data_IF_005648081406
#
_entry.id   IF_005648081406
#
_cell.length_a   1.000
_cell.length_b   1.000
_cell.length_c   1.000
_cell.angle_alpha   90.00
_cell.angle_beta   90.00
_cell.angle_gamma   90.00
#
_symmetry.space_group_name_H-M   'P 1'
#
loop_
_entity.id
_entity.type
_entity.pdbx_description
1 polymer ?
#
# COMPACT_ATOMS: atom_id res chain seq x y z
N UNK A 1 9.69 8.45 6.59
CA UNK A 1 9.42 7.57 7.81
C UNK A 1 7.42 8.35 7.45
N UNK A 2 7.13 8.70 6.38
CA UNK A 2 5.83 8.69 6.09
C UNK A 2 5.33 8.01 5.38
N UNK A 3 5.28 6.50 5.41
CA UNK A 3 4.49 5.76 4.56
C UNK A 3 3.72 4.36 5.65
N UNK A 4 2.53 4.21 4.58
CA UNK A 4 1.68 3.15 5.49
C UNK A 4 2.49 2.14 5.77
N UNK A 5 2.98 1.60 5.22
CA UNK A 5 4.11 0.63 5.81
C UNK A 5 4.92 0.66 7.29
N UNK A 6 5.32 1.50 7.35
CA UNK A 6 6.11 2.24 8.51
C UNK A 6 5.00 2.72 9.52
N UNK A 7 4.35 3.16 9.21
CA UNK A 7 2.61 2.97 10.02
C UNK A 7 2.30 1.75 10.76
N UNK A 8 2.44 1.08 10.05
CA UNK A 8 1.62 -0.18 9.66
C UNK A 8 2.45 -1.06 10.74
N UNK A 9 3.81 -0.98 10.78
CA UNK A 9 5.11 -1.55 11.61
C UNK A 9 4.92 -0.95 12.87
N UNK A 10 4.66 -0.03 12.95
CA UNK A 10 4.48 0.97 14.48
C UNK A 10 3.27 0.36 15.26
N UNK A 11 2.46 0.51 14.19
CA UNK A 11 0.92 -0.18 15.30
C UNK A 11 0.93 -1.11 15.47
N UNK A 12 1.67 -2.33 14.79
CA UNK A 12 1.99 -3.81 14.71
C UNK A 12 3.27 -4.01 15.90
N UNK A 13 4.15 -3.50 16.19
CA UNK A 13 5.13 -3.53 16.74
C UNK A 13 5.34 -2.99 18.27
N UNK A 14 4.85 -1.61 17.82
CA UNK A 14 4.52 -0.78 18.58
C UNK A 14 6.35 0.30 18.52
N UNK A 15 6.72 0.86 19.57
CA UNK A 15 8.01 1.52 19.24
C UNK A 15 9.39 1.10 18.89
N UNK A 16 9.94 0.76 17.94
CA UNK A 16 11.41 0.92 17.74
C UNK A 16 12.52 1.70 16.83
N UNK A 17 13.77 1.47 17.00
CA UNK A 17 14.61 2.07 16.39
C UNK A 17 14.95 1.58 14.87
N UNK A 18 14.71 2.25 13.86
CA UNK A 18 14.51 2.43 12.37
C UNK A 18 15.63 3.09 11.90
N UNK A 19 16.14 2.61 10.85
CA UNK A 19 16.87 3.75 9.99
C UNK A 19 16.54 3.31 8.90
N UNK A 20 16.68 4.58 7.56
CA UNK A 20 16.05 4.26 6.52
C UNK A 20 17.33 4.19 5.30
N UNK A 21 16.89 3.64 4.55
CA UNK A 21 17.76 3.22 3.96
C UNK A 21 17.28 2.84 2.22
N UNK A 22 18.14 2.89 1.15
CA UNK A 22 17.24 2.68 0.08
C UNK A 22 16.72 1.45 0.15
N UNK A 23 15.42 1.35 -0.84
CA UNK A 23 15.07 0.01 -0.56
C UNK A 23 15.32 -1.15 -0.68
N UNK A 24 16.59 -0.98 -1.88
CA UNK A 24 17.31 -2.59 -2.75
C UNK A 24 18.16 -2.53 -1.70
N UNK A 25 18.47 -1.89 -0.65
CA UNK A 25 19.95 -2.35 -0.02
C UNK A 25 18.89 -2.56 1.30
N UNK A 26 17.88 -3.25 1.77
CA UNK A 26 17.71 -3.33 2.81
C UNK A 26 17.66 -5.06 2.56
N UNK A 27 17.29 -6.13 2.34
CA UNK A 27 17.74 -7.57 2.15
C UNK A 27 19.19 -7.80 2.13
N UNK A 28 19.80 -6.78 1.53
CA UNK A 28 21.53 -7.13 1.75
C UNK A 28 22.10 -6.68 2.91
N UNK A 29 21.77 -5.67 3.77
CA UNK A 29 21.87 -5.41 4.91
C UNK A 29 21.26 -6.19 5.69
N UNK A 30 19.91 -6.59 5.84
CA UNK A 30 20.04 -7.48 7.19
C UNK A 30 20.71 -9.13 6.48
N UNK A 31 21.07 -9.69 5.48
CA UNK A 31 21.76 -10.41 5.11
C UNK A 31 23.39 -10.16 5.80
N UNK A 32 23.85 -9.11 5.55
CA UNK A 32 25.19 -8.90 6.39
C UNK A 32 25.55 -8.92 7.49
N UNK A 33 23.83 -8.69 7.85
CA UNK A 33 23.80 -8.40 9.76
C UNK A 33 24.13 -7.37 10.01
N UNK A 34 24.03 -5.96 9.23
CA UNK A 34 23.76 -5.11 9.77
C UNK A 34 22.77 -4.72 10.51
N UNK A 35 21.44 -5.11 9.75
CA UNK A 35 20.24 -4.64 10.55
C UNK A 35 19.65 -6.23 10.99
N UNK A 36 18.76 -6.64 12.22
CA UNK A 36 18.11 -7.83 12.57
C UNK A 36 17.13 -8.34 11.14
N UNK A 37 16.22 -7.33 11.36
CA UNK A 37 15.11 -7.33 10.21
C UNK A 37 14.80 -6.16 9.39
N UNK A 38 14.46 -6.29 8.05
CA UNK A 38 14.01 -5.17 7.50
C UNK A 38 12.30 -5.01 7.14
N UNK A 39 11.61 -3.44 6.89
CA UNK A 39 10.25 -4.00 6.65
C UNK A 39 10.66 -3.40 4.68
N UNK A 40 9.71 -4.65 4.20
CA UNK A 40 9.77 -4.99 2.78
C UNK A 40 8.26 -4.75 2.18
N UNK A 41 8.38 -3.35 1.10
CA UNK A 41 7.23 -2.94 0.35
C UNK A 41 7.33 -3.27 -0.64
N UNK A 42 8.35 -4.01 -1.30
CA UNK A 42 8.93 -4.15 -2.98
C UNK A 42 8.56 -6.00 -3.66
N UNK A 43 9.26 -6.11 -4.33
CA UNK A 43 9.08 -7.70 -4.67
C UNK A 43 10.17 -8.17 -4.19
N UNK A 44 11.00 -8.05 -3.52
CA UNK A 44 11.40 -8.83 -2.66
C UNK A 44 10.88 -9.67 -1.18
N UNK A 45 9.64 -9.31 -1.29
CA UNK A 45 8.35 -9.68 -0.27
C UNK A 45 7.71 -11.49 -1.15
N UNK A 46 8.28 -11.46 -2.33
CA UNK A 46 8.36 -13.00 -2.87
C UNK A 46 9.74 -13.97 -2.98
N UNK A 47 10.49 -12.97 -2.59
CA UNK A 47 11.86 -13.42 -3.07
C UNK A 47 13.20 -13.76 -1.81
N UNK A 48 12.59 -13.02 -0.66
CA UNK A 48 13.04 -13.32 0.53
C UNK A 48 13.51 -14.61 1.06
N UNK A 49 12.67 -15.84 0.40
CA UNK A 49 12.83 -17.33 0.98
C UNK A 49 13.97 -17.69 0.34
N UNK A 50 14.71 -17.16 -1.13
CA UNK A 50 15.64 -17.42 -1.66
C UNK A 50 16.97 -17.79 -0.82
N UNK A 51 16.84 -16.55 0.04
CA UNK A 51 17.82 -15.85 0.83
C UNK A 51 18.00 -16.46 2.37
N UNK A 52 16.97 -17.06 2.46
CA UNK A 52 17.07 -18.35 4.06
C UNK A 52 16.71 -17.46 5.37
N UNK A 53 15.69 -16.12 4.48
CA UNK A 53 15.44 -15.10 5.55
C UNK A 53 13.40 -15.34 5.41
N UNK A 54 12.85 -15.09 6.79
CA UNK A 54 11.84 -15.54 7.26
C UNK A 54 10.72 -13.96 7.51
N UNK A 55 9.91 -14.51 7.58
CA UNK A 55 8.74 -13.24 7.57
C UNK A 55 8.62 -13.55 9.04
N UNK A 56 8.58 -12.54 10.27
CA UNK A 56 8.14 -12.64 11.43
C UNK A 56 6.87 -11.95 11.57
N UNK A 57 6.80 -11.02 10.47
CA UNK A 57 5.07 -10.45 10.85
C UNK A 57 4.76 -10.01 9.70
N UNK A 58 3.49 -10.46 8.88
CA UNK A 58 2.85 -9.82 7.68
C UNK A 58 1.85 -8.80 7.95
N UNK A 59 2.21 -7.64 7.83
CA UNK A 59 1.25 -6.20 8.22
C UNK A 59 0.38 -6.52 7.44
N UNK A 60 0.01 -7.42 6.46
CA UNK A 60 -1.16 -7.45 5.83
C UNK A 60 -2.21 -8.66 6.76
N UNK A 61 -1.92 -9.76 6.97
CA UNK A 61 -2.45 -10.34 7.88
C UNK A 61 -2.83 -9.97 8.93
N UNK A 62 -1.51 -9.47 9.74
CA UNK A 62 -1.81 -9.00 11.41
C UNK A 62 -3.32 -7.80 11.16
N UNK A 63 -3.52 -6.88 10.46
CA UNK A 63 -4.66 -6.07 10.01
C UNK A 63 -5.59 -6.66 9.62
N UNK A 64 -5.40 -7.76 8.87
CA UNK A 64 -6.86 -8.42 8.59
C UNK A 64 -7.78 -9.24 9.70
N UNK A 65 -6.80 -9.60 10.74
CA UNK A 65 -7.01 -10.61 12.32
C UNK A 65 -7.41 -9.24 13.00
N UNK A 66 -6.60 -8.24 12.89
CA UNK A 66 -6.63 -7.24 13.94
C UNK A 66 -8.61 -6.07 13.60
N UNK A 67 -8.85 -6.34 12.60
CA UNK A 67 -10.02 -6.05 11.75
C UNK A 67 -11.01 -6.87 12.07
N UNK A 68 -11.08 -8.01 12.02
CA UNK A 68 -12.23 -9.10 11.54
C UNK A 68 -12.54 -9.45 10.56
N UNK A 69 -11.16 -8.92 9.11
CA UNK A 69 -11.17 -9.22 7.69
C UNK A 69 -10.95 -8.06 6.61
N UNK A 70 -10.94 -7.13 7.40
CA UNK A 70 -10.71 -5.80 6.70
C UNK A 70 -9.68 -5.80 5.84
N UNK A 71 -8.99 -5.29 4.52
CA UNK A 71 -7.83 -5.40 3.87
C UNK A 71 -6.75 -4.01 4.35
N UNK A 72 -5.84 -4.46 4.56
CA UNK A 72 -4.81 -3.28 4.92
C UNK A 72 -4.83 -2.19 3.83
N UNK A 73 -4.78 -1.02 4.22
CA UNK A 73 -4.71 0.17 3.40
C UNK A 73 -3.50 0.02 3.21
N UNK A 74 -2.49 0.12 1.60
CA UNK A 74 -1.52 0.02 1.25
C UNK A 74 -0.79 1.54 0.88
N UNK A 75 -2.21 2.32 0.24
CA UNK A 75 -1.29 3.43 -0.74
C UNK A 75 -3.52 4.05 -0.99
N UNK A 76 -3.19 5.13 -1.50
CA UNK A 76 -4.45 5.61 -2.20
C UNK A 76 -4.16 6.98 -3.15
N UNK A 77 -5.19 7.27 -4.21
CA UNK A 77 -5.36 8.16 -5.19
C UNK A 77 -5.85 9.30 -4.33
N UNK A 78 -5.40 10.67 -4.43
CA UNK A 78 -5.91 11.27 -3.61
C UNK A 78 -5.90 12.79 -4.53
N UNK A 79 -7.41 13.52 -4.18
CA UNK A 79 -7.46 14.71 -5.70
C UNK A 79 -7.56 15.74 -4.71
N UNK A 80 -7.24 17.21 -5.25
CA UNK A 80 -6.89 18.35 -4.46
C UNK A 80 -8.87 18.76 -4.42
N UNK A 81 -8.88 19.04 -3.51
CA UNK A 81 -10.34 19.81 -2.86
C UNK A 81 -10.36 21.20 -3.87
N UNK A 82 -9.42 22.03 -4.12
CA UNK A 82 -9.72 22.68 -5.05
C UNK A 82 -9.18 23.00 -6.94
N UNK A 83 -9.78 22.50 -6.88
CA UNK A 83 -10.09 22.03 -8.37
C UNK A 83 -11.64 21.80 -8.44
N UNK A 84 -12.52 21.92 -7.10
CA UNK A 84 -13.83 21.79 -7.54
C UNK A 84 -14.41 20.62 -7.83
N UNK A 85 -15.85 20.45 -7.32
CA UNK A 85 -16.35 19.15 -7.77
C UNK A 85 -16.28 18.32 -8.95
N UNK A 86 -16.64 19.12 -10.02
CA UNK A 86 -17.01 18.44 -11.37
C UNK A 86 -15.22 17.60 -11.82
N UNK A 87 -14.10 18.66 -11.17
CA UNK A 87 -13.13 18.25 -11.82
C UNK A 87 -12.67 17.09 -11.01
N UNK A 88 -12.92 16.68 -9.66
CA UNK A 88 -12.67 15.50 -8.71
C UNK A 88 -13.39 14.54 -9.29
N UNK A 89 -14.79 15.00 -10.05
CA UNK A 89 -15.34 13.54 -10.42
C UNK A 89 -14.82 13.42 -11.59
N UNK A 90 -14.35 13.84 -12.64
CA UNK A 90 -14.27 14.04 -13.64
C UNK A 90 -12.80 12.97 -13.28
N UNK A 91 -11.45 13.62 -12.49
CA UNK A 91 -10.23 12.73 -12.56
C UNK A 91 -10.14 11.37 -11.57
N UNK A 92 -11.39 11.10 -10.87
CA UNK A 92 -11.89 9.98 -10.38
C UNK A 92 -12.51 9.05 -11.45
N UNK A 93 -13.42 9.46 -12.23
CA UNK A 93 -14.01 8.30 -13.48
C UNK A 93 -12.61 8.05 -14.16
N UNK A 94 -11.80 8.93 -14.87
CA UNK A 94 -10.99 8.56 -15.98
C UNK A 94 -9.42 7.82 -15.17
N UNK A 95 -9.54 7.93 -13.83
CA UNK A 95 -8.78 7.07 -13.01
C UNK A 95 -8.97 5.74 -12.77
N UNK A 96 -10.09 5.60 -12.52
CA UNK A 96 -11.41 4.00 -12.77
C UNK A 96 -11.07 3.62 -14.34
N UNK A 97 -11.55 4.49 -15.33
CA UNK A 97 -11.88 4.03 -16.36
C UNK A 97 -10.09 3.47 -16.74
N UNK A 98 -8.90 4.13 -16.84
CA UNK A 98 -7.76 3.27 -16.85
C UNK A 98 -7.26 1.97 -15.99
N UNK A 99 -7.85 2.19 -14.87
CA UNK A 99 -7.68 1.09 -14.11
C UNK A 99 -8.23 -0.33 -14.20
N UNK A 100 -9.74 0.12 -15.04
CA UNK A 100 -10.20 -1.17 -15.53
C UNK A 100 -9.92 -1.43 -17.06
N UNK A 101 -9.54 -0.42 -17.72
CA UNK A 101 -8.45 -0.74 -19.02
C UNK A 101 -7.31 -1.60 -18.97
N UNK A 102 -6.36 -1.44 -17.75
CA UNK A 102 -5.25 -2.10 -17.45
C UNK A 102 -5.76 -3.42 -17.00
N UNK A 103 -6.91 -3.62 -16.23
CA UNK A 103 -7.46 -4.93 -15.64
C UNK A 103 -7.47 -6.01 -16.89
N UNK A 104 -8.28 -4.77 -17.98
CA UNK A 104 -8.91 -6.17 -19.33
C UNK A 104 -7.88 -6.37 -20.09
N UNK A 105 -6.49 -5.86 -20.35
CA UNK A 105 -6.19 -5.74 -21.52
C UNK A 105 -4.74 -5.70 -20.39
N UNK A 106 -4.37 -6.68 -20.07
CA UNK A 106 -2.88 -6.78 -18.67
C UNK A 106 -1.90 -7.38 -19.88
N UNK A 107 -1.71 -7.88 -20.84
CA UNK A 107 -0.41 -7.76 -22.02
C UNK A 107 -0.14 -6.54 -22.25
N UNK A 108 -0.84 -5.07 -22.14
CA UNK A 108 -0.40 -4.19 -22.75
C UNK A 108 -0.34 -2.98 -21.76
N UNK A 109 -0.74 -3.22 -20.49
CA UNK A 109 -0.36 -2.99 -19.23
C UNK A 109 1.14 -3.35 -18.67
N UNK A 110 1.85 -4.42 -18.60
CA UNK A 110 2.51 -4.97 -18.20
C UNK A 110 3.52 -4.51 -19.32
N UNK A 111 3.45 -4.63 -20.55
CA UNK A 111 4.68 -3.86 -21.39
C UNK A 111 4.99 -2.28 -21.17
N UNK A 112 3.90 -1.21 -20.66
CA UNK A 112 3.81 -0.40 -19.97
C UNK A 112 4.83 0.04 -18.81
N UNK A 113 4.75 -1.47 -18.10
CA UNK A 113 5.36 -1.38 -16.86
C UNK A 113 6.27 -1.55 -16.42
N UNK A 114 6.68 -2.49 -17.47
CA UNK A 114 7.94 -2.75 -17.68
C UNK A 114 9.22 -2.04 -18.16
N UNK A 115 8.81 -0.56 -18.29
CA UNK A 115 9.67 0.46 -18.65
C UNK A 115 9.81 0.92 -17.37
N UNK A 116 9.17 0.89 -16.38
CA UNK A 116 9.69 1.27 -14.56
C UNK A 116 10.34 0.16 -14.11
N UNK A 117 9.85 -1.05 -14.33
CA UNK A 117 10.14 -2.24 -13.62
C UNK A 117 11.69 -2.35 -13.50
N UNK A 118 12.62 -3.09 -12.53
CA UNK A 118 13.69 -2.94 -12.21
C UNK A 118 14.66 -4.13 -12.26
N UNK A 119 14.32 -4.73 -13.69
CA UNK A 119 15.16 -6.06 -14.33
C UNK A 119 14.65 -7.22 -13.35
N UNK A 120 13.54 -7.20 -12.46
CA UNK A 120 12.68 -8.46 -12.59
C UNK A 120 11.79 -9.46 -13.77
N UNK A 121 11.95 -10.52 -13.70
CA UNK A 121 11.05 -11.40 -14.74
C UNK A 121 9.85 -11.09 -14.67
N UNK A 122 8.89 -11.36 -16.11
CA UNK A 122 7.85 -11.18 -16.31
C UNK A 122 6.65 -11.67 -15.33
N UNK A 123 6.99 -13.17 -15.10
CA UNK A 123 6.10 -13.61 -14.06
C UNK A 123 6.25 -13.47 -12.50
N UNK A 124 7.17 -13.01 -12.40
CA UNK A 124 7.27 -12.08 -10.61
C UNK A 124 6.93 -10.71 -10.90
N UNK A 125 6.95 -10.01 -11.75
CA UNK A 125 6.20 -8.42 -12.19
C UNK A 125 4.89 -8.65 -12.39
N UNK A 126 4.47 -9.70 -13.03
CA UNK A 126 3.29 -9.96 -12.93
C UNK A 126 2.00 -10.32 -11.78
N UNK A 127 3.07 -11.23 -11.27
CA UNK A 127 2.34 -11.76 -9.74
C UNK A 127 2.56 -10.06 -8.84
N UNK A 128 3.47 -9.54 -8.41
CA UNK A 128 3.52 -8.60 -7.88
C UNK A 128 2.64 -7.28 -8.20
N UNK A 129 2.67 -7.12 -9.75
CA UNK A 129 1.45 -5.90 -9.99
C UNK A 129 0.06 -6.89 -9.79
N UNK A 130 -0.40 -7.94 -9.36
CA UNK A 130 -1.54 -8.62 -9.14
C UNK A 130 -1.94 -8.58 -7.58
N UNK A 131 -1.20 -8.15 -6.93
CA UNK A 131 -0.99 -8.33 -5.39
C UNK A 131 -1.34 -6.82 -5.04
N UNK A 132 -1.05 -5.95 -6.40
CA UNK A 132 -1.60 -4.46 -5.71
C UNK A 132 -2.45 -3.68 -6.50
N UNK A 133 -3.05 -4.58 -7.58
CA UNK A 133 -4.13 -3.52 -8.71
C UNK A 133 -4.62 -5.03 -8.45
N UNK A 134 -6.11 -4.76 -8.07
CA UNK A 134 -7.30 -5.87 -7.66
C UNK A 134 -8.35 -5.28 -8.03
N UNK A 135 -10.08 -5.55 -7.52
CA UNK A 135 -11.03 -5.07 -7.72
C UNK A 135 -11.12 -4.63 -6.36
N UNK A 136 -10.38 -4.07 -5.50
CA UNK A 136 -9.93 -2.76 -4.34
C UNK A 136 -9.36 -1.73 -4.65
N UNK A 137 -8.66 -1.83 -6.02
CA UNK A 137 -7.83 -0.92 -6.54
C UNK A 137 -9.39 0.14 -7.26
N UNK A 138 -10.38 -0.56 -7.79
CA UNK A 138 -11.42 -0.04 -8.87
C UNK A 138 -12.70 0.64 -7.66
N UNK A 139 -12.58 0.12 -6.65
CA UNK A 139 -13.61 0.38 -6.04
C UNK A 139 -13.50 -0.19 -4.15
N UNK A 140 -13.47 0.86 -3.28
CA UNK A 140 -12.72 0.20 -2.23
C UNK A 140 -13.67 -0.33 -1.18
N UNK A 141 -14.98 -0.14 -1.27
CA UNK A 141 -15.97 -0.80 -0.77
C UNK A 141 -15.99 -0.17 0.48
N UNK A 142 -17.32 -0.30 1.43
CA UNK A 142 -17.30 -0.04 2.80
C UNK A 142 -16.38 -0.61 3.40
N UNK A 143 -16.27 -2.01 3.37
CA UNK A 143 -14.67 -2.23 4.13
C UNK A 143 -13.70 -1.58 3.92
N UNK A 144 -13.22 -0.87 2.45
CA UNK A 144 -11.83 -0.45 2.53
C UNK A 144 -11.87 0.33 3.22
N UNK A 145 -13.13 1.19 2.82
CA UNK A 145 -13.26 2.38 3.57
C UNK A 145 -12.89 3.03 5.12
N UNK A 146 -13.71 2.02 5.30
CA UNK A 146 -13.63 1.94 6.93
C UNK A 146 -12.23 1.31 7.55
N UNK A 147 -11.50 0.76 6.85
CA UNK A 147 -10.32 0.40 6.78
C UNK A 147 -9.55 1.07 6.84
N UNK A 148 -9.67 2.12 5.93
CA UNK A 148 -8.76 3.47 5.70
C UNK A 148 -8.87 4.28 6.66
N UNK A 149 -10.44 4.74 7.03
CA UNK A 149 -10.54 5.73 7.95
C UNK A 149 -9.59 5.70 9.67
N UNK A 150 -10.09 4.03 9.99
CA UNK A 150 -9.39 3.07 10.90
C UNK A 150 -8.32 3.30 10.80
N UNK A 151 -7.31 2.56 9.77
CA UNK A 151 -5.98 3.05 9.82
C UNK A 151 -5.44 4.52 10.22
N UNK A 152 -6.00 5.46 9.52
CA UNK A 152 -5.45 6.87 9.88
C UNK A 152 -5.99 6.76 11.34
N UNK A 153 -7.05 6.75 11.67
CA UNK A 153 -7.03 7.05 13.40
C UNK A 153 -6.30 6.61 14.56
N UNK A 154 -5.97 4.85 14.01
CA UNK A 154 -5.26 4.49 15.18
C UNK A 154 -3.47 5.19 14.98
N UNK A 155 -3.16 5.45 13.35
CA UNK A 155 -2.10 6.23 13.22
C UNK A 155 -2.06 7.43 13.79
N UNK A 156 -3.29 8.09 13.89
CA UNK A 156 -3.32 9.35 14.79
C UNK A 156 -3.14 8.92 16.25
N UNK A 157 -4.06 8.36 17.05
CA UNK A 157 -3.97 8.05 18.44
C UNK A 157 -2.42 7.29 18.73
N UNK A 158 -1.76 7.23 18.03
CA UNK A 158 -0.33 6.51 18.17
C UNK A 158 0.50 7.79 18.07
N UNK A 159 0.15 8.93 17.50
CA UNK A 159 1.22 10.27 17.00
C UNK A 159 1.33 10.25 16.21
N UNK A 160 1.07 9.18 15.17
CA UNK A 160 2.45 9.13 13.60
C UNK A 160 1.71 10.07 12.38
N UNK A 161 0.46 9.92 12.94
CA UNK A 161 -0.26 10.76 11.82
C UNK A 161 -0.56 12.19 12.69
N UNK A 162 -0.41 13.32 11.94
CA UNK A 162 -1.31 14.76 12.73
C UNK A 162 -2.64 15.13 13.23
N UNK A 163 -3.36 15.09 14.03
CA UNK A 163 -4.55 15.49 14.56
C UNK A 163 -5.05 16.59 14.32
N UNK A 164 -4.92 17.82 13.37
CA UNK A 164 -5.82 18.75 12.85
C UNK A 164 -6.96 18.21 11.70
N UNK A 165 -7.36 17.39 11.66
CA UNK A 165 -8.37 16.52 10.85
C UNK A 165 -9.15 15.37 11.89
N UNK A 166 -10.14 14.93 11.40
CA UNK A 166 -10.41 13.64 11.92
C UNK A 166 -10.86 12.79 10.91
N UNK A 167 -10.30 11.64 10.73
CA UNK A 167 -10.37 10.61 10.20
C UNK A 167 -11.36 10.00 9.88
N UNK A 168 -12.56 10.28 10.67
CA UNK A 168 -13.88 9.79 10.61
C UNK A 168 -14.58 10.68 9.05
N UNK A 169 -14.24 11.98 9.15
CA UNK A 169 -14.77 13.04 7.97
C UNK A 169 -14.03 12.94 6.76
N UNK A 170 -13.07 11.77 6.68
CA UNK A 170 -12.63 11.79 5.46
C UNK A 170 -13.87 11.33 3.97
N UNK A 171 -13.72 12.00 3.28
CA UNK A 171 -15.15 11.55 1.92
C UNK A 171 -14.31 11.42 0.70
N UNK A 172 -15.03 10.29 0.10
CA UNK A 172 -14.50 9.49 -0.97
C UNK A 172 -14.98 9.57 -2.35
N UNK A 173 -14.25 10.46 -3.15
CA UNK A 173 -15.18 10.86 -4.77
C UNK A 173 -15.31 9.14 -5.36
N UNK A 174 -16.36 9.79 -5.88
CA UNK A 174 -17.29 8.19 -6.69
C UNK A 174 -18.00 7.50 -5.57
N UNK A 175 -18.08 7.44 -4.49
CA UNK A 175 -18.71 6.74 -3.65
C UNK A 175 -20.64 7.46 -3.45
N UNK A 176 -21.23 6.53 -3.50
CA UNK A 176 -22.42 7.16 -2.84
C UNK A 176 -23.07 7.32 -1.57
N UNK A 177 -22.13 7.85 -0.97
CA UNK A 177 -22.25 8.59 -0.05
C UNK A 177 -22.94 9.88 0.43
#
# INVERSE_FOLDING_TARGET
LMTSAYMGLRLAWGDCEVAVVPFDEIIPRVLDGTYMSGLIIHEGQLTYVEHDLHVHIDLGIWWNERTGGWPMPLGGNVVRRDLGQQAMEDITKYTKMSIEFALKSPAEALEFAKKWGRGIDDETNKEFVSMYVNDRTIDYKEEGRASVRKFIGEGQDFGLIRSDFNAADMSFIGSNE
#
